data_IF_779371801461
#
_entry.id   IF_779371801461
#
_cell.length_a   1.000
_cell.length_b   1.000
_cell.length_c   1.000
_cell.angle_alpha   90.00
_cell.angle_beta   90.00
_cell.angle_gamma   90.00
#
_symmetry.space_group_name_H-M   'P 1'
#
loop_
_entity.id
_entity.type
_entity.pdbx_description
1 polymer ?
#
# COMPACT_ATOMS: atom_id res chain seq x y z
N UNK A 1 -11.20 -8.79 1.29
CA UNK A 1 -10.44 -8.37 0.56
C UNK A 1 -8.74 -7.62 0.30
N UNK A 2 -9.00 -6.73 1.80
CA UNK A 2 -7.43 -6.39 1.99
C UNK A 2 -6.36 -7.65 2.30
N UNK A 3 -6.67 -8.55 2.76
CA UNK A 3 -6.25 -9.66 3.39
C UNK A 3 -5.35 -10.35 2.08
N UNK A 4 -6.39 -10.33 0.84
CA UNK A 4 -5.75 -11.02 -0.41
C UNK A 4 -4.89 -10.12 -0.84
N UNK A 5 -4.93 -9.19 -1.01
CA UNK A 5 -3.94 -7.73 -1.36
C UNK A 5 -2.62 -7.70 -0.72
N UNK A 6 -2.87 -7.55 0.34
CA UNK A 6 -1.74 -8.29 1.61
C UNK A 6 -0.62 -9.28 1.43
N UNK A 7 -1.16 -10.34 1.35
CA UNK A 7 -0.60 -11.88 0.54
C UNK A 7 0.01 -11.15 -0.83
N UNK A 8 -0.56 -10.92 -1.51
CA UNK A 8 -0.21 -10.40 -3.08
C UNK A 8 0.79 -9.62 -2.91
N UNK A 9 0.54 -8.23 -2.11
CA UNK A 9 2.11 -7.57 -1.77
C UNK A 9 3.26 -8.43 -1.29
N UNK A 10 3.29 -9.28 -0.39
CA UNK A 10 4.19 -9.78 0.12
C UNK A 10 4.94 -10.62 -0.92
N UNK A 11 3.95 -11.56 -1.69
CA UNK A 11 4.71 -12.42 -2.62
C UNK A 11 5.80 -11.13 -3.83
N UNK A 12 5.06 -9.84 -3.56
CA UNK A 12 5.73 -9.21 -4.86
C UNK A 12 6.69 -8.34 -4.00
N UNK A 13 6.67 -8.16 -3.15
CA UNK A 13 7.99 -7.38 -2.51
C UNK A 13 9.43 -7.87 -2.62
N UNK A 14 9.46 -8.90 -2.75
CA UNK A 14 11.03 -9.48 -3.51
C UNK A 14 11.56 -9.13 -4.94
N UNK A 15 10.12 -8.48 -5.35
CA UNK A 15 10.49 -7.77 -6.86
C UNK A 15 10.92 -6.01 -7.15
N UNK A 16 10.76 -5.80 -5.63
CA UNK A 16 11.09 -4.55 -5.32
C UNK A 16 12.48 -3.84 -5.02
N UNK A 17 12.77 -3.36 -6.00
CA UNK A 17 14.32 -2.96 -5.83
C UNK A 17 14.76 -1.89 -4.35
N UNK A 18 15.48 -2.37 -3.60
CA UNK A 18 15.57 -1.85 -2.13
C UNK A 18 14.67 -2.09 -1.15
N UNK A 19 14.56 -1.64 -0.32
CA UNK A 19 13.48 -1.77 0.91
C UNK A 19 12.41 -1.43 0.35
N UNK A 20 10.82 -2.18 0.03
CA UNK A 20 9.72 -1.81 0.09
C UNK A 20 9.07 -1.19 1.59
N UNK A 21 8.37 -0.43 1.25
CA UNK A 21 7.35 0.31 2.54
C UNK A 21 6.63 -0.47 2.99
N UNK A 22 6.15 -0.74 4.19
CA UNK A 22 5.04 -1.89 4.58
C UNK A 22 3.86 -1.77 3.92
N UNK A 23 2.95 -2.63 3.89
CA UNK A 23 1.53 -2.74 3.36
C UNK A 23 0.38 -1.45 3.90
N UNK A 24 0.77 -1.68 4.91
CA UNK A 24 0.02 -0.32 6.01
C UNK A 24 0.44 1.03 5.69
N UNK A 25 1.88 1.34 5.35
CA UNK A 25 2.19 2.82 4.92
C UNK A 25 1.61 2.87 3.59
N UNK A 26 1.59 1.72 2.30
CA UNK A 26 0.66 2.39 1.21
C UNK A 26 -0.46 2.68 1.35
N UNK A 27 -1.32 2.03 2.24
CA UNK A 27 -2.76 1.79 2.39
C UNK A 27 -3.13 3.50 3.11
N UNK A 28 -2.40 4.06 4.13
CA UNK A 28 -2.36 5.26 4.82
C UNK A 28 -1.88 6.12 3.77
N UNK A 29 -0.72 6.12 3.03
CA UNK A 29 -0.79 7.02 1.92
C UNK A 29 -1.95 7.01 0.89
N UNK A 30 -2.72 5.90 0.42
CA UNK A 30 -3.60 5.86 -0.19
C UNK A 30 -4.81 6.69 0.41
N UNK A 31 -5.13 6.90 1.68
CA UNK A 31 -5.96 7.36 2.39
C UNK A 31 -5.73 9.00 2.17
N UNK A 32 -4.66 9.12 2.23
CA UNK A 32 -4.30 10.96 2.33
C UNK A 32 -4.19 11.03 1.56
N UNK A 33 -3.90 10.38 -0.20
CA UNK A 33 -4.30 10.99 -1.32
C UNK A 33 -5.59 11.46 -1.42
N UNK A 34 -6.61 10.42 -1.27
CA UNK A 34 -8.01 10.25 -1.33
C UNK A 34 -8.75 11.66 -0.28
N UNK A 35 -8.11 11.78 0.55
CA UNK A 35 -8.49 12.72 1.40
C UNK A 35 -8.01 14.35 0.51
N UNK A 36 -6.95 14.36 0.17
CA UNK A 36 -6.10 15.48 -0.59
C UNK A 36 -7.10 16.13 -1.88
N UNK A 37 -7.28 14.68 -2.72
CA UNK A 37 -8.03 15.11 -4.06
C UNK A 37 -9.61 15.43 -3.64
N UNK A 38 -10.34 14.30 -2.60
CA UNK A 38 -11.72 14.43 -2.48
C UNK A 38 -12.20 15.25 -1.37
N UNK A 39 -11.76 15.82 -0.32
CA UNK A 39 -12.06 16.93 0.33
C UNK A 39 -13.13 16.23 1.42
N UNK A 40 -12.70 15.19 1.76
CA UNK A 40 -13.52 14.21 3.29
C UNK A 40 -12.55 13.82 4.31
#
# INVERSE_FOLDING_TARGET
MVDALTRDYANTAAMIFGTPPSFDDILESARQIEQDVNGK
#
